data_IF_293765295772
#
_entry.id   IF_293765295772
#
_cell.length_a   1.000
_cell.length_b   1.000
_cell.length_c   1.000
_cell.angle_alpha   90.00
_cell.angle_beta   90.00
_cell.angle_gamma   90.00
#
_symmetry.space_group_name_H-M   'P 1'
#
loop_
_entity.id
_entity.type
_entity.pdbx_description
1 polymer ?
#
# COMPACT_ATOMS: atom_id res chain seq x y z
N UNK A 1 -27.47 27.56 11.93
CA UNK A 1 -27.33 26.28 11.79
C UNK A 1 -25.77 25.95 12.18
N UNK A 2 -25.85 25.13 13.06
CA UNK A 2 -24.56 24.28 14.00
C UNK A 2 -24.26 23.41 12.85
N UNK A 3 -22.64 23.18 12.08
CA UNK A 3 -22.23 22.10 11.65
C UNK A 3 -21.90 21.32 12.12
N UNK A 4 -22.78 20.24 12.72
CA UNK A 4 -22.11 18.99 12.90
C UNK A 4 -20.51 19.05 12.77
N UNK A 5 -19.65 18.89 14.03
CA UNK A 5 -18.18 18.40 13.95
C UNK A 5 -18.09 17.06 14.32
N UNK A 6 -17.63 16.61 13.19
CA UNK A 6 -17.20 15.26 12.62
C UNK A 6 -16.46 14.53 13.85
N UNK A 7 -16.55 13.50 14.63
CA UNK A 7 -15.71 12.42 15.39
C UNK A 7 -14.44 12.05 14.53
N UNK A 8 -13.48 11.90 15.30
CA UNK A 8 -12.51 11.73 15.17
C UNK A 8 -12.38 9.78 14.14
N UNK A 9 -13.12 9.24 14.95
CA UNK A 9 -13.23 7.41 13.93
C UNK A 9 -14.68 7.69 13.04
N UNK A 10 -15.32 8.76 12.89
CA UNK A 10 -16.40 9.17 11.65
C UNK A 10 -15.24 9.87 9.84
N UNK A 11 -14.40 10.87 10.71
CA UNK A 11 -12.89 11.08 10.12
C UNK A 11 -12.35 10.04 9.14
N UNK A 12 -11.99 9.31 10.47
CA UNK A 12 -10.83 7.94 9.92
C UNK A 12 -11.69 6.88 8.96
N UNK A 13 -12.91 6.95 9.24
CA UNK A 13 -13.51 5.97 8.68
C UNK A 13 -13.58 5.78 7.21
N UNK A 14 -14.38 7.43 6.89
CA UNK A 14 -14.13 7.82 5.96
C UNK A 14 -12.98 8.09 4.58
N UNK A 15 -12.08 7.91 4.92
CA UNK A 15 -10.69 7.65 4.42
C UNK A 15 -10.20 6.45 4.67
N UNK A 16 -11.11 5.59 5.56
CA UNK A 16 -10.27 4.11 5.25
C UNK A 16 -10.97 3.51 4.19
N UNK A 17 -12.58 3.59 4.24
CA UNK A 17 -13.31 3.12 3.51
C UNK A 17 -13.03 3.81 1.70
N UNK A 18 -12.74 5.01 1.44
CA UNK A 18 -12.78 6.05 0.21
C UNK A 18 -11.21 4.69 -0.20
N UNK A 19 -10.21 3.95 0.20
CA UNK A 19 -9.51 3.35 -0.29
C UNK A 19 -9.91 2.09 -1.65
N UNK A 20 -9.53 2.48 -2.63
CA UNK A 20 -10.27 1.74 -3.82
C UNK A 20 -9.64 0.06 -3.40
N UNK A 21 -10.04 -0.75 -4.11
CA UNK A 21 -9.97 -2.05 -3.38
C UNK A 21 -10.74 -3.02 -4.07
N UNK A 22 -9.97 -4.45 -4.48
CA UNK A 22 -10.67 -5.26 -5.32
C UNK A 22 -11.74 -5.50 -5.37
N UNK A 23 -13.11 -5.91 -5.57
CA UNK A 23 -14.35 -6.14 -5.01
C UNK A 23 -14.39 -7.88 -5.49
N UNK A 24 -15.83 -8.28 -4.50
CA UNK A 24 -15.71 -10.07 -5.13
C UNK A 24 -16.12 -10.61 -5.99
N UNK A 25 -16.06 -9.71 -7.02
CA UNK A 25 -16.12 -9.91 -8.64
C UNK A 25 -14.92 -10.15 -9.17
N UNK A 26 -13.84 -10.13 -8.53
CA UNK A 26 -12.21 -9.81 -8.49
C UNK A 26 -11.82 -11.05 -9.53
N UNK A 27 -11.44 -11.65 -10.70
CA UNK A 27 -11.44 -13.07 -11.26
C UNK A 27 -10.01 -13.02 -10.61
N UNK A 28 -8.83 -12.35 -10.52
CA UNK A 28 -7.37 -12.54 -10.61
C UNK A 28 -6.98 -12.07 -11.97
N UNK A 29 -5.71 -12.06 -12.03
CA UNK A 29 -4.83 -11.54 -13.44
C UNK A 29 -3.68 -12.56 -13.52
N UNK A 30 -3.81 -12.25 -14.68
CA UNK A 30 -2.00 -12.66 -15.08
C UNK A 30 -0.96 -11.78 -15.85
N UNK A 31 0.28 -11.73 -15.70
CA UNK A 31 0.95 -10.49 -16.61
C UNK A 31 2.13 -10.80 -16.89
N UNK A 32 2.47 -10.75 -17.73
CA UNK A 32 4.50 -10.37 -17.83
C UNK A 32 5.22 -9.54 -16.74
N UNK A 33 6.32 -9.87 -16.50
CA UNK A 33 6.94 -9.29 -15.13
C UNK A 33 7.84 -9.20 -15.73
N UNK A 34 8.63 -8.07 -15.56
CA UNK A 34 10.29 -7.36 -15.43
C UNK A 34 10.37 -6.34 -13.90
N UNK A 35 11.62 -7.19 -13.84
CA UNK A 35 12.35 -6.85 -12.53
C UNK A 35 13.60 -5.97 -13.28
N UNK A 36 13.86 -4.85 -12.88
CA UNK A 36 14.90 -3.98 -13.08
C UNK A 36 15.75 -3.99 -12.01
N UNK A 37 16.96 -4.23 -11.29
CA UNK A 37 17.51 -4.02 -10.17
C UNK A 37 18.54 -3.25 -10.70
N UNK A 38 19.66 -2.71 -10.53
CA UNK A 38 20.91 -1.83 -10.88
C UNK A 38 20.85 -2.46 -12.02
N UNK A 39 21.79 -2.75 -12.98
CA UNK A 39 22.44 -3.64 -13.87
C UNK A 39 21.90 -4.87 -14.53
N UNK A 40 20.56 -5.38 -13.40
CA UNK A 40 20.01 -6.59 -13.94
C UNK A 40 18.95 -6.78 -14.36
N UNK A 41 18.38 -7.51 -15.32
CA UNK A 41 16.70 -7.92 -16.02
C UNK A 41 16.44 -9.04 -15.54
N UNK A 42 15.56 -9.16 -15.15
CA UNK A 42 14.71 -10.51 -15.12
C UNK A 42 13.46 -10.43 -15.38
N UNK A 43 13.19 -11.48 -16.10
CA UNK A 43 11.20 -11.26 -17.06
C UNK A 43 11.11 -12.54 -16.36
N UNK A 44 9.89 -12.97 -16.22
CA UNK A 44 9.08 -13.98 -15.89
C UNK A 44 7.46 -13.79 -15.89
N UNK A 45 6.44 -15.02 -15.88
CA UNK A 45 5.19 -14.72 -15.31
C UNK A 45 4.72 -14.23 -14.20
N UNK A 46 3.67 -13.49 -14.03
CA UNK A 46 3.06 -13.38 -12.52
C UNK A 46 1.39 -13.72 -12.58
N UNK A 47 0.89 -14.62 -11.74
CA UNK A 47 -0.17 -14.56 -11.83
C UNK A 47 -0.72 -14.25 -10.32
N UNK A 48 -2.12 -13.50 -10.12
CA UNK A 48 -2.70 -13.29 -8.81
C UNK A 48 -4.02 -14.26 -8.98
N UNK A 49 -4.46 -14.98 -7.87
CA UNK A 49 -5.77 -15.55 -8.33
C UNK A 49 -6.76 -14.53 -7.60
N UNK A 50 -7.49 -15.32 -7.52
CA UNK A 50 -9.07 -14.24 -7.35
C UNK A 50 -9.01 -14.45 -5.17
N UNK A 51 -8.27 -15.42 -4.87
CA UNK A 51 -8.22 -15.84 -3.75
C UNK A 51 -7.12 -14.84 -2.93
N UNK A 52 -6.39 -13.52 -4.07
CA UNK A 52 -5.22 -12.99 -3.54
C UNK A 52 -3.82 -13.40 -3.46
N UNK A 53 -3.68 -15.03 -3.93
CA UNK A 53 -2.22 -15.26 -3.87
C UNK A 53 -1.44 -15.14 -5.02
N UNK A 54 -0.07 -14.86 -5.17
CA UNK A 54 1.04 -14.65 -6.29
C UNK A 54 1.19 -15.69 -6.22
N UNK A 55 1.73 -15.78 -7.71
CA UNK A 55 2.36 -16.72 -8.51
C UNK A 55 3.26 -16.35 -9.33
N UNK A 56 5.01 -16.39 -9.26
CA UNK A 56 5.80 -16.23 -10.28
C UNK A 56 6.31 -17.57 -10.90
N UNK A 57 6.45 -17.16 -12.22
CA UNK A 57 7.23 -18.63 -12.47
C UNK A 57 8.19 -17.55 -13.95
N UNK A 58 9.13 -18.88 -14.42
CA UNK A 58 10.21 -18.24 -15.66
C UNK A 58 11.18 -17.71 -14.93
N UNK A 59 11.25 -17.42 -13.87
CA UNK A 59 12.91 -16.59 -13.43
C UNK A 59 13.46 -17.88 -12.46
N UNK A 60 14.76 -17.87 -12.82
CA UNK A 60 15.55 -19.19 -12.29
C UNK A 60 15.80 -18.19 -10.94
N UNK A 61 16.16 -16.68 -10.70
CA UNK A 61 17.24 -16.39 -9.82
C UNK A 61 16.33 -16.89 -8.70
N UNK A 62 16.42 -17.21 -7.37
CA UNK A 62 15.76 -16.86 -6.51
C UNK A 62 15.28 -15.75 -5.95
N UNK A 63 16.09 -15.11 -5.75
CA UNK A 63 16.01 -13.46 -4.60
C UNK A 63 15.28 -12.75 -5.75
N UNK A 64 15.81 -12.42 -7.18
CA UNK A 64 14.58 -12.07 -7.90
C UNK A 64 13.11 -12.25 -7.96
N UNK A 65 12.62 -13.65 -7.98
CA UNK A 65 11.46 -14.51 -7.73
C UNK A 65 11.02 -13.96 -6.32
N UNK A 66 11.73 -14.33 -5.40
CA UNK A 66 11.18 -13.69 -4.17
C UNK A 66 11.00 -12.22 -4.03
N UNK A 67 11.08 -11.57 -4.97
CA UNK A 67 11.70 -10.15 -4.68
C UNK A 67 10.25 -9.70 -5.58
N UNK A 68 9.38 -10.41 -6.61
CA UNK A 68 8.66 -9.94 -7.49
C UNK A 68 7.40 -10.44 -6.75
N UNK A 69 7.85 -11.73 -5.88
CA UNK A 69 6.29 -12.44 -5.51
C UNK A 69 5.92 -11.46 -4.15
N UNK A 70 7.05 -10.70 -3.45
CA UNK A 70 6.76 -9.87 -2.06
C UNK A 70 6.41 -8.83 -3.05
N UNK A 71 6.33 -8.19 -3.69
CA UNK A 71 5.72 -6.85 -4.22
C UNK A 71 4.10 -7.40 -4.86
N UNK A 72 4.04 -8.58 -5.84
CA UNK A 72 3.02 -8.92 -6.04
C UNK A 72 1.96 -9.18 -4.65
N UNK A 73 2.35 -9.81 -4.00
CA UNK A 73 1.58 -10.22 -2.25
C UNK A 73 1.38 -8.50 -1.85
N UNK A 74 2.15 -7.86 -1.38
CA UNK A 74 1.64 -6.32 -1.24
C UNK A 74 0.81 -5.93 -2.35
N UNK A 75 0.74 -5.87 -2.95
CA UNK A 75 -0.33 -5.04 -4.06
C UNK A 75 -1.84 -5.87 -3.81
N UNK A 76 -1.66 -7.09 -3.92
CA UNK A 76 -2.35 -7.97 -3.47
C UNK A 76 -3.19 -7.93 -1.90
N UNK A 77 -2.50 -7.97 -1.30
CA UNK A 77 -3.38 -7.68 -0.01
C UNK A 77 -3.97 -6.33 0.58
N UNK A 78 -3.54 -5.32 0.52
CA UNK A 78 -3.70 -4.49 0.04
C UNK A 78 -5.03 -4.02 -0.24
N UNK A 79 -5.23 -4.29 -1.56
CA UNK A 79 -6.64 -4.72 -2.21
C UNK A 79 -7.75 -5.39 -1.88
N UNK A 80 -7.54 -5.93 -0.38
CA UNK A 80 -8.61 -6.81 -0.16
C UNK A 80 -9.14 -6.03 0.62
N UNK A 81 -10.73 -6.05 0.39
CA UNK A 81 -11.31 -5.43 1.45
C UNK A 81 -11.96 -5.91 2.55
N UNK A 82 -11.66 -5.21 3.63
CA UNK A 82 -12.25 -5.35 5.25
C UNK A 82 -13.24 -3.93 5.37
N UNK A 83 -13.77 -4.45 6.14
CA UNK A 83 -14.73 -3.82 6.99
C UNK A 83 -13.93 -2.86 7.50
N UNK A 84 -14.42 -1.76 8.14
CA UNK A 84 -13.73 -0.86 9.14
C UNK A 84 -13.97 -1.46 10.44
N UNK A 85 -15.45 -2.12 10.73
CA UNK A 85 -15.30 -3.17 11.97
C UNK A 85 -14.30 -4.16 12.58
N UNK A 86 -14.24 -4.37 11.21
CA UNK A 86 -12.99 -6.38 11.20
C UNK A 86 -11.91 -5.58 11.62
N UNK A 87 -11.18 -4.80 11.15
CA UNK A 87 -9.70 -4.04 11.03
C UNK A 87 -9.65 -3.23 12.65
N UNK A 88 -10.92 -2.13 12.84
CA UNK A 88 -10.62 -1.35 13.68
C UNK A 88 -11.81 -1.13 14.76
N UNK A 89 -12.76 -2.50 14.99
CA UNK A 89 -13.24 -1.84 15.63
C UNK A 89 -13.35 -2.41 17.41
N UNK A 90 -11.92 -2.83 17.73
CA UNK A 90 -10.92 -3.11 19.01
C UNK A 90 -10.20 -1.92 19.53
N UNK A 91 -10.53 -0.60 18.84
CA UNK A 91 -9.40 0.69 18.62
C UNK A 91 -10.44 1.62 19.30
N UNK A 92 -9.74 2.44 20.03
CA UNK A 92 -10.23 3.82 20.03
C UNK A 92 -9.65 4.82 19.21
N UNK A 93 -10.26 5.99 18.88
CA UNK A 93 -9.87 6.89 18.42
C UNK A 93 -9.84 8.35 19.08
N UNK A 94 -8.42 9.34 18.84
CA UNK A 94 -8.41 10.90 18.73
C UNK A 94 -8.08 11.37 17.94
N UNK A 95 -8.44 13.14 18.30
CA UNK A 95 -8.12 13.88 17.32
C UNK A 95 -6.44 14.32 17.85
N UNK A 96 -5.33 14.27 17.08
CA UNK A 96 -4.07 14.60 17.19
C UNK A 96 -3.70 15.97 16.65
N UNK A 97 -2.78 16.39 16.10
CA UNK A 97 -2.70 17.81 15.64
C UNK A 97 -2.70 17.91 14.55
N UNK A 98 -2.94 19.01 13.61
CA UNK A 98 -3.42 19.87 12.20
C UNK A 98 -2.49 20.25 11.89
N UNK A 99 -1.28 19.68 10.74
CA UNK A 99 -0.47 20.41 10.41
C UNK A 99 -0.79 21.43 9.38
N UNK A 100 0.44 22.03 8.25
CA UNK A 100 0.28 23.36 7.79
C UNK A 100 -0.51 23.10 6.30
N UNK A 101 -0.25 21.56 6.07
CA UNK A 101 -0.79 21.25 4.95
C UNK A 101 -2.70 20.66 5.07
N UNK A 102 -3.18 21.04 6.34
CA UNK A 102 -4.41 20.71 6.88
C UNK A 102 -4.70 19.04 6.97
N UNK A 103 -3.70 18.59 7.32
CA UNK A 103 -3.88 16.62 7.62
C UNK A 103 -4.03 16.59 8.90
N UNK A 104 -5.08 15.91 9.28
CA UNK A 104 -5.20 16.05 10.65
C UNK A 104 -4.68 14.47 11.34
N UNK A 105 -4.11 14.63 12.00
CA UNK A 105 -3.53 13.64 12.89
C UNK A 105 -5.18 12.75 13.44
N UNK A 106 -4.89 11.09 13.42
CA UNK A 106 -5.80 10.51 14.42
C UNK A 106 -4.95 9.40 15.20
N UNK A 107 -4.80 9.79 16.76
CA UNK A 107 -4.38 8.88 17.29
C UNK A 107 -4.95 7.73 17.61
N UNK A 108 -4.37 6.49 17.85
CA UNK A 108 -5.37 5.21 18.04
C UNK A 108 -4.65 4.70 19.44
N UNK A 109 -6.27 4.04 20.27
CA UNK A 109 -5.81 3.15 21.27
C UNK A 109 -6.40 2.44 21.32
N UNK A 110 -6.67 1.62 22.41
CA UNK A 110 -6.90 0.37 22.48
C UNK A 110 -5.84 -1.44 22.00
N UNK A 111 -6.27 -1.59 21.27
CA UNK A 111 -5.97 -3.06 20.74
C UNK A 111 -4.70 -2.17 19.43
N UNK A 112 -4.60 -1.34 19.04
CA UNK A 112 -3.60 -0.26 18.06
C UNK A 112 -3.00 1.02 18.93
N UNK A 113 -2.86 0.51 19.95
CA UNK A 113 -2.45 1.74 20.82
C UNK A 113 -1.00 1.82 20.62
N UNK A 114 -0.88 3.77 20.40
CA UNK A 114 0.71 3.63 19.47
C UNK A 114 0.66 4.18 18.05
N UNK A 115 -0.30 3.57 17.39
CA UNK A 115 -0.63 3.86 16.07
C UNK A 115 -0.77 5.25 15.87
N UNK A 116 -0.84 5.78 14.88
CA UNK A 116 -1.46 6.90 14.63
C UNK A 116 -1.52 6.95 13.17
N UNK A 117 -2.22 8.31 12.28
CA UNK A 117 -2.56 8.11 11.22
C UNK A 117 -2.81 10.13 10.81
N UNK A 118 -2.52 10.05 9.68
CA UNK A 118 -2.85 11.79 9.13
C UNK A 118 -3.78 11.12 7.98
N UNK A 119 -4.67 12.02 8.20
CA UNK A 119 -5.89 12.08 7.01
C UNK A 119 -6.33 13.52 6.23
N UNK A 120 -5.93 13.70 5.22
CA UNK A 120 -6.49 14.98 4.13
C UNK A 120 -7.11 14.73 3.34
N UNK A 121 -8.00 15.63 2.63
CA UNK A 121 -8.58 15.17 1.46
C UNK A 121 -9.70 13.81 1.46
N UNK A 122 -10.19 13.31 2.41
CA UNK A 122 -10.57 11.82 2.04
C UNK A 122 -9.88 10.40 2.33
N UNK A 123 -8.66 11.28 2.40
CA UNK A 123 -7.37 9.97 2.14
C UNK A 123 -6.57 9.88 3.65
N UNK A 124 -5.94 8.46 3.51
CA UNK A 124 -5.01 8.66 5.11
C UNK A 124 -3.65 9.05 4.14
N UNK A 125 -2.53 9.59 4.37
CA UNK A 125 -2.01 9.98 3.96
C UNK A 125 -0.47 10.20 4.95
N UNK A 126 -0.80 9.59 6.01
CA UNK A 126 0.84 9.16 7.00
C UNK A 126 -0.01 7.81 7.78
N UNK A 127 0.77 7.18 7.47
CA UNK A 127 0.44 5.92 8.31
C UNK A 127 1.96 5.73 9.20
N UNK A 128 1.54 5.25 10.89
CA UNK A 128 2.38 5.04 11.37
C UNK A 128 1.71 3.78 12.57
N UNK A 129 2.97 2.93 12.43
CA UNK A 129 2.21 1.44 12.64
C UNK A 129 3.22 0.60 13.49
N UNK A 130 2.88 0.15 14.67
CA UNK A 130 3.76 -0.99 15.71
C UNK A 130 3.12 -2.42 14.59
N UNK A 131 4.12 -3.09 13.81
CA UNK A 131 3.97 -4.37 13.31
C UNK A 131 4.86 -5.24 13.58
N UNK A 132 4.83 -6.70 13.71
CA UNK A 132 6.06 -7.56 13.48
C UNK A 132 6.95 -6.99 14.09
N UNK A 133 6.95 -6.50 15.56
CA UNK A 133 8.23 -5.86 16.10
C UNK A 133 9.24 -4.79 15.58
N UNK A 134 8.37 -4.08 14.83
CA UNK A 134 9.11 -3.18 13.88
C UNK A 134 7.94 -2.10 14.21
N UNK A 135 8.27 -0.47 13.76
CA UNK A 135 7.47 0.37 13.35
C UNK A 135 7.72 1.01 12.10
N UNK A 136 6.83 0.83 11.38
CA UNK A 136 7.01 1.54 10.26
C UNK A 136 5.71 2.94 10.03
N UNK A 137 7.13 4.39 9.22
CA UNK A 137 6.17 5.28 9.09
C UNK A 137 6.13 5.33 7.21
N UNK A 138 4.72 5.59 6.94
CA UNK A 138 4.69 5.79 5.19
C UNK A 138 4.29 7.36 5.39
N UNK A 139 4.58 8.20 5.00
CA UNK A 139 3.93 9.29 3.73
C UNK A 139 3.86 9.11 2.86
N UNK A 140 2.42 9.42 2.51
CA UNK A 140 1.57 9.77 0.84
C UNK A 140 2.12 10.87 0.15
N UNK A 141 2.47 11.39 -0.86
CA UNK A 141 2.29 12.51 -1.53
C UNK A 141 1.94 12.62 -2.40
N UNK A 142 1.32 11.56 -2.88
CA UNK A 142 0.15 11.67 -4.19
C UNK A 142 -0.63 10.71 -4.48
N UNK A 143 -1.59 10.80 -4.70
CA UNK A 143 -2.95 9.45 -4.97
C UNK A 143 -3.11 9.51 -6.66
N UNK A 144 -3.50 7.77 -6.40
CA UNK A 144 -4.00 7.94 -7.77
C UNK A 144 -5.82 8.01 -7.76
N UNK A 145 -6.37 8.72 -8.42
CA UNK A 145 -8.14 8.85 -8.15
C UNK A 145 -8.62 7.71 -9.13
N UNK A 146 -9.38 6.51 -8.97
CA UNK A 146 -10.21 6.03 -9.57
C UNK A 146 -11.07 6.20 -9.91
N UNK A 147 -11.99 6.74 -9.24
CA UNK A 147 -13.01 7.36 -8.94
C UNK A 147 -14.10 6.56 -8.39
N UNK A 148 -13.55 5.89 -8.12
CA UNK A 148 -14.04 4.33 -6.87
C UNK A 148 -12.94 4.49 -5.33
N UNK A 149 -12.27 5.50 -5.65
CA UNK A 149 -11.68 5.69 -4.12
C UNK A 149 -10.28 5.86 -4.81
N UNK A 150 -9.20 6.08 -3.94
CA UNK A 150 -7.62 6.34 -4.04
C UNK A 150 -6.87 5.19 -3.95
N UNK A 151 -5.78 4.89 -4.86
CA UNK A 151 -4.69 4.09 -4.82
C UNK A 151 -3.39 5.18 -4.67
N UNK A 152 -2.36 4.96 -3.49
CA UNK A 152 -0.99 5.46 -3.50
C UNK A 152 -0.46 5.44 -4.68
N UNK A 153 0.07 6.62 -5.14
CA UNK A 153 0.77 7.25 -6.56
C UNK A 153 2.36 7.25 -6.04
N UNK A 154 2.70 8.28 -5.49
CA UNK A 154 4.51 8.49 -4.89
C UNK A 154 3.89 8.62 -2.96
N UNK A 155 5.48 7.50 -2.45
CA UNK A 155 5.00 7.83 -0.96
C UNK A 155 6.69 7.31 -0.58
N UNK A 156 6.94 7.59 0.69
CA UNK A 156 8.12 6.68 1.61
C UNK A 156 7.66 5.52 2.47
N UNK A 157 8.89 4.91 2.57
CA UNK A 157 8.80 4.00 4.00
C UNK A 157 9.78 4.15 4.55
N UNK A 158 9.88 4.16 6.17
CA UNK A 158 10.89 4.17 6.95
C UNK A 158 10.24 3.18 7.99
N UNK A 159 11.60 2.28 8.42
CA UNK A 159 11.68 1.32 9.59
C UNK A 159 11.86 1.96 11.21
N UNK A 160 11.86 2.20 11.83
CA UNK A 160 12.14 1.87 13.38
C UNK A 160 12.39 0.89 13.90
N UNK A 161 12.86 0.84 15.09
CA UNK A 161 13.13 0.19 16.09
C UNK A 161 11.59 0.59 17.33
N UNK A 162 10.81 -0.03 17.62
CA UNK A 162 9.77 0.53 18.67
C UNK A 162 10.45 0.94 19.99
N UNK A 163 11.52 0.60 20.57
CA UNK A 163 11.72 0.78 22.03
C UNK A 163 12.98 2.42 21.40
N UNK A 164 14.09 2.30 20.96
CA UNK A 164 14.75 3.43 20.40
C UNK A 164 14.38 4.50 19.57
N UNK A 165 13.51 3.96 18.65
CA UNK A 165 13.34 4.96 17.67
C UNK A 165 14.23 5.53 16.75
N UNK A 166 15.22 4.42 16.76
CA UNK A 166 16.43 4.09 15.73
C UNK A 166 16.01 4.15 14.43
N UNK A 167 15.99 4.80 13.41
CA UNK A 167 15.50 4.14 11.81
C UNK A 167 16.74 3.12 11.74
N UNK A 168 15.76 1.77 11.00
CA UNK A 168 16.34 0.70 10.65
C UNK A 168 16.32 0.52 9.19
N UNK A 169 17.53 0.35 8.38
CA UNK A 169 17.73 0.09 7.30
C UNK A 169 17.51 1.65 6.64
N UNK A 170 16.94 1.96 5.10
CA UNK A 170 17.32 2.60 4.51
C UNK A 170 15.88 3.66 4.04
N UNK A 171 15.75 4.39 3.70
CA UNK A 171 14.45 4.78 3.61
C UNK A 171 14.03 5.18 2.15
N UNK A 172 12.88 4.26 1.71
CA UNK A 172 12.12 4.11 0.21
C UNK A 172 11.47 4.92 -0.40
N UNK A 173 11.67 5.35 -1.28
CA UNK A 173 10.44 6.48 -2.24
C UNK A 173 10.33 5.35 -3.28
N UNK A 174 8.65 5.53 -3.43
CA UNK A 174 7.60 4.73 -4.30
C UNK A 174 7.30 5.20 -5.59
N UNK A 175 7.50 4.77 -6.32
CA UNK A 175 6.30 5.72 -7.42
C UNK A 175 5.49 4.54 -8.14
N UNK A 176 4.47 4.68 -8.27
CA UNK A 176 3.31 3.54 -8.28
C UNK A 176 2.34 3.70 -10.04
N UNK A 177 2.11 3.03 -10.79
CA UNK A 177 1.51 3.25 -12.11
C UNK A 177 0.22 2.21 -12.15
N UNK A 178 -0.97 2.76 -12.71
CA UNK A 178 -2.05 2.10 -12.08
C UNK A 178 -2.57 1.67 -14.04
N UNK A 179 -2.46 0.69 -14.41
CA UNK A 179 -3.53 0.36 -15.73
C UNK A 179 -5.43 -0.29 -15.43
N UNK A 180 -6.47 0.33 -16.00
CA UNK A 180 -7.32 -0.41 -15.74
C UNK A 180 -7.51 -1.42 -17.07
N UNK A 181 -7.58 -2.29 -16.37
CA UNK A 181 -8.13 -3.55 -17.07
C UNK A 181 -9.65 -4.37 -16.82
N UNK A 182 -10.45 -4.64 -17.39
CA UNK A 182 -12.01 -4.49 -17.44
C UNK A 182 -12.49 -3.37 -16.17
N UNK A 183 -12.99 -3.84 -15.43
CA UNK A 183 -13.40 -2.85 -14.19
C UNK A 183 -12.42 -2.79 -13.31
N UNK A 184 -11.28 -3.31 -13.12
CA UNK A 184 -10.27 -2.90 -11.99
C UNK A 184 -8.88 -2.57 -12.46
N UNK A 185 -8.18 -1.69 -11.22
CA UNK A 185 -7.26 -0.99 -11.21
C UNK A 185 -5.70 -2.11 -10.82
N UNK A 186 -5.12 -2.39 -11.58
CA UNK A 186 -3.83 -3.49 -11.38
C UNK A 186 -3.12 -2.25 -11.78
N UNK A 187 -1.70 -2.52 -10.96
CA UNK A 187 -0.34 -2.06 -11.34
C UNK A 187 0.39 -2.37 -12.14
N UNK A 188 0.68 -1.60 -13.33
CA UNK A 188 1.16 -1.98 -14.00
C UNK A 188 2.60 -1.63 -14.07
N UNK A 189 3.51 -0.48 -12.70
CA UNK A 189 4.71 -0.18 -12.85
C UNK A 189 5.02 0.02 -11.07
N UNK A 190 6.38 -0.23 -10.70
CA UNK A 190 6.47 0.31 -9.34
C UNK A 190 7.64 0.68 -9.37
N UNK A 191 8.29 1.55 -9.38
CA UNK A 191 9.67 2.15 -9.23
C UNK A 191 9.83 2.19 -7.32
N UNK A 192 11.19 1.77 -6.73
CA UNK A 192 11.70 2.04 -5.98
C UNK A 192 13.33 2.55 -5.43
N UNK A 193 13.24 3.75 -5.10
CA UNK A 193 14.62 4.07 -4.63
C UNK A 193 14.90 3.87 -3.18
N UNK A 194 15.76 3.27 -3.25
CA UNK A 194 15.95 3.39 -1.43
C UNK A 194 17.30 4.03 -0.65
N UNK A 195 17.24 4.70 -0.17
CA UNK A 195 18.76 5.19 0.19
C UNK A 195 19.15 4.73 1.65
N UNK A 196 20.42 4.22 1.67
CA UNK A 196 21.12 3.27 2.97
C UNK A 196 22.50 3.78 3.25
N UNK A 197 22.97 4.55 4.09
CA UNK A 197 24.37 4.80 4.43
C UNK A 197 25.03 5.52 3.17
N UNK A 198 24.16 6.62 2.64
CA UNK A 198 24.82 7.26 1.11
C UNK A 198 24.58 6.74 0.18
N UNK A 199 24.49 5.42 -0.32
CA UNK A 199 23.96 4.28 -1.21
C UNK A 199 22.77 4.39 -1.84
N UNK A 200 22.22 4.46 -2.54
CA UNK A 200 21.57 4.14 -3.37
C UNK A 200 21.09 3.05 -4.07
N UNK A 201 20.07 1.94 -4.24
CA UNK A 201 19.73 0.86 -4.26
C UNK A 201 18.76 1.26 -5.56
N UNK A 202 18.17 1.21 -6.74
CA UNK A 202 16.93 1.37 -7.87
C UNK A 202 16.74 0.14 -7.84
N UNK A 203 15.77 -0.10 -7.99
CA UNK A 203 14.31 -1.04 -8.50
C UNK A 203 13.05 -1.01 -9.47
N UNK A 204 12.52 -1.08 -10.11
CA UNK A 204 11.86 -1.57 -11.25
C UNK A 204 11.18 -2.37 -11.73
N UNK A 205 9.79 -2.80 -11.38
CA UNK A 205 9.28 -3.58 -11.27
C UNK A 205 7.89 -3.48 -12.59
N UNK A 206 7.72 -3.74 -13.50
CA UNK A 206 7.05 -3.37 -15.18
C UNK A 206 5.67 -5.04 -14.76
N UNK A 207 4.76 -4.60 -15.02
CA UNK A 207 3.59 -5.58 -15.10
C UNK A 207 3.08 -5.57 -16.30
N UNK A 208 3.16 -6.19 -17.34
CA UNK A 208 2.74 -5.54 -19.14
C UNK A 208 1.93 -6.85 -19.51
N UNK A 209 0.96 -6.80 -20.68
CA UNK A 209 0.17 -8.06 -21.23
C UNK A 209 -0.85 -8.40 -19.87
N UNK A 210 -1.42 -7.34 -19.05
CA UNK A 210 -1.89 -7.75 -18.01
C UNK A 210 -3.43 -7.98 -17.97
N UNK A 211 -4.16 -9.07 -18.43
CA UNK A 211 -5.39 -10.03 -18.11
C UNK A 211 -5.95 -10.63 -17.27
N UNK A 212 -7.07 -10.09 -17.17
CA UNK A 212 -8.21 -10.80 -15.91
C UNK A 212 -8.10 -12.34 -16.22
N UNK A 213 -8.44 -13.48 -15.07
CA UNK A 213 -8.14 -14.57 -14.95
C UNK A 213 -10.25 -14.40 -15.42
N UNK A 214 -10.23 -16.00 -15.90
CA UNK A 214 -11.78 -16.32 -16.71
C UNK A 214 -12.50 -16.35 -15.04
N UNK A 215 -13.59 -15.82 -14.72
CA UNK A 215 -14.35 -15.87 -13.88
C UNK A 215 -14.71 -17.27 -13.42
N UNK A 216 -14.24 -17.95 -12.67
CA UNK A 216 -14.79 -19.04 -11.68
C UNK A 216 -16.35 -19.30 -11.49
N UNK A 217 -17.04 -19.90 -12.28
CA UNK A 217 -18.32 -19.97 -12.39
C UNK A 217 -19.05 -20.97 -11.61
#
# INVERSE_FOLDING_TARGET
MTVAQVSAPELFRAAYENRYTWDKSFPGYTADVTLKQDDQVFTGKARVSAGFKPEVEGIENEDAKQAIHGQLFEIAIHRVRRTFEETHGKNSFSFGNTDETGAVEILMGGKAEGDRYKVRDNEVCLVHRHIHGVVVTINTFSSHDTGEGYLSHRYDSVYHDPQTGEQKGGKSLFEDEYEKVGNFYILSRRAISTETDGQTSVQEFLFSNIQLLEATA
#
